data_IF_037038496912
#
_entry.id   IF_037038496912
#
_cell.length_a   1.000
_cell.length_b   1.000
_cell.length_c   1.000
_cell.angle_alpha   90.00
_cell.angle_beta   90.00
_cell.angle_gamma   90.00
#
_symmetry.space_group_name_H-M   'P 1'
#
loop_
_entity.id
_entity.type
_entity.pdbx_description
1 polymer ?
#
# COMPACT_ATOMS: atom_id res chain seq x y z
N UNK A 1 -78.69 -14.24 15.43
CA UNK A 1 -77.18 -13.98 16.11
C UNK A 1 -77.09 -15.48 15.66
N UNK A 2 -75.64 -15.74 14.71
CA UNK A 2 -74.79 -16.97 14.71
C UNK A 2 -74.03 -16.56 13.45
N UNK A 3 -73.09 -15.53 13.63
CA UNK A 3 -71.85 -15.29 12.55
C UNK A 3 -70.75 -16.34 12.50
N UNK A 4 -70.45 -17.56 11.62
CA UNK A 4 -69.59 -18.10 11.71
C UNK A 4 -68.69 -17.20 10.92
N UNK A 5 -67.44 -16.97 11.74
CA UNK A 5 -65.98 -16.41 11.52
C UNK A 5 -65.06 -17.66 10.86
N UNK A 6 -64.47 -17.41 9.85
CA UNK A 6 -63.48 -18.84 9.35
C UNK A 6 -62.30 -17.87 9.53
N UNK A 7 -61.84 -18.65 10.61
CA UNK A 7 -60.06 -18.23 11.10
C UNK A 7 -59.32 -18.45 9.77
N UNK A 8 -58.61 -17.77 9.31
CA UNK A 8 -57.71 -18.17 8.07
C UNK A 8 -56.20 -18.15 9.01
N UNK A 9 -55.48 -19.35 9.26
CA UNK A 9 -54.21 -19.73 9.91
C UNK A 9 -53.31 -19.25 9.05
N UNK A 10 -52.59 -17.72 9.04
CA UNK A 10 -51.48 -17.32 8.44
C UNK A 10 -50.40 -18.37 9.13
N UNK A 11 -49.96 -19.37 7.82
CA UNK A 11 -48.66 -19.84 7.92
C UNK A 11 -47.64 -19.06 7.07
N UNK A 12 -47.20 -18.42 8.56
CA UNK A 12 -45.56 -17.36 7.97
C UNK A 12 -44.29 -18.71 7.62
N UNK A 13 -44.43 -18.60 6.48
CA UNK A 13 -43.44 -19.66 5.66
C UNK A 13 -42.57 -18.58 6.30
N UNK A 14 -41.20 -18.97 6.74
CA UNK A 14 -39.71 -18.62 6.92
C UNK A 14 -39.18 -19.01 5.81
N UNK A 15 -39.11 -18.43 4.85
CA UNK A 15 -37.90 -18.03 3.86
C UNK A 15 -36.71 -17.91 4.33
N UNK A 16 -35.51 -18.33 5.00
CA UNK A 16 -34.22 -18.58 5.43
C UNK A 16 -33.69 -18.14 4.26
N UNK A 17 -33.44 -16.80 3.90
CA UNK A 17 -32.58 -16.69 3.01
C UNK A 17 -31.17 -16.90 3.49
N UNK A 18 -30.44 -18.30 2.81
CA UNK A 18 -29.33 -17.87 2.92
C UNK A 18 -28.62 -16.74 3.80
N UNK A 19 -27.58 -16.53 5.02
CA UNK A 19 -27.04 -15.28 5.13
C UNK A 19 -25.46 -15.85 4.02
N UNK A 20 -25.71 -14.62 3.64
CA UNK A 20 -24.08 -14.51 2.81
C UNK A 20 -23.07 -13.90 4.03
N UNK A 21 -22.08 -15.38 3.81
CA UNK A 21 -21.48 -15.47 4.72
C UNK A 21 -20.15 -14.23 4.04
N UNK A 22 -20.10 -13.08 5.08
CA UNK A 22 -18.94 -12.45 4.65
C UNK A 22 -17.83 -13.74 5.12
N UNK A 23 -17.04 -14.02 3.28
CA UNK A 23 -16.14 -14.92 3.20
C UNK A 23 -15.09 -13.53 3.42
N UNK A 24 -14.30 -14.18 4.97
CA UNK A 24 -13.19 -13.10 5.48
C UNK A 24 -12.19 -13.82 4.33
N UNK A 25 -11.28 -12.88 4.43
CA UNK A 25 -10.18 -12.68 3.04
C UNK A 25 -8.81 -13.13 3.55
N UNK A 26 -9.15 -13.48 4.68
CA UNK A 26 -7.73 -14.30 5.50
C UNK A 26 -7.11 -15.15 4.41
N UNK A 27 -5.33 -14.48 4.06
CA UNK A 27 -4.53 -15.56 3.83
C UNK A 27 -3.37 -15.94 4.60
N UNK A 28 -2.90 -16.72 4.92
CA UNK A 28 -1.56 -17.37 5.56
C UNK A 28 -2.39 -19.06 5.84
N UNK A 29 -2.84 -19.57 5.24
CA UNK A 29 -2.54 -21.29 5.41
C UNK A 29 -3.36 -22.32 4.52
N UNK A 30 -4.00 -21.96 3.53
CA UNK A 30 -5.17 -22.58 2.51
C UNK A 30 -4.48 -22.44 0.98
N UNK A 31 -3.16 -21.46 0.54
CA UNK A 31 -2.84 -21.44 -0.58
C UNK A 31 -0.94 -21.49 -0.67
N UNK A 32 -0.36 -22.99 -0.92
CA UNK A 32 0.62 -23.02 -0.81
C UNK A 32 1.45 -22.46 -1.72
N UNK A 33 2.62 -21.79 -1.49
CA UNK A 33 3.75 -21.22 -2.34
C UNK A 33 4.56 -22.17 -3.54
N UNK A 34 4.46 -22.04 -4.68
CA UNK A 34 5.16 -22.75 -5.61
C UNK A 34 5.93 -23.15 -5.27
N UNK A 35 6.56 -24.48 -5.00
CA UNK A 35 6.95 -25.12 -4.62
C UNK A 35 8.50 -24.95 -4.83
N UNK A 36 9.02 -24.39 -5.75
CA UNK A 36 10.25 -23.64 -6.09
C UNK A 36 10.73 -22.67 -5.11
N UNK A 37 9.54 -21.74 -4.99
CA UNK A 37 10.02 -20.35 -4.23
C UNK A 37 9.94 -20.69 -2.67
N UNK A 38 8.72 -21.82 -2.37
CA UNK A 38 8.66 -22.75 -0.72
C UNK A 38 10.17 -23.07 -0.14
N UNK A 39 10.70 -23.82 -1.37
CA UNK A 39 12.50 -24.25 -0.81
C UNK A 39 12.78 -22.89 -0.20
N UNK A 40 13.37 -22.07 -1.07
CA UNK A 40 14.35 -21.07 -0.75
C UNK A 40 13.45 -19.88 0.03
N UNK A 41 12.41 -20.38 0.36
CA UNK A 41 12.11 -19.50 1.74
C UNK A 41 12.52 -20.82 3.14
N UNK A 42 12.36 -21.82 2.81
CA UNK A 42 12.96 -23.04 4.10
C UNK A 42 14.11 -22.99 3.88
N UNK A 43 15.04 -22.69 2.91
CA UNK A 43 16.67 -22.39 3.04
C UNK A 43 16.64 -21.30 3.62
N UNK A 44 15.86 -20.00 3.62
CA UNK A 44 16.38 -18.89 3.45
C UNK A 44 16.10 -18.79 4.96
N UNK A 45 15.22 -19.05 5.73
CA UNK A 45 15.11 -18.93 7.36
C UNK A 45 15.81 -20.02 7.94
N UNK A 46 16.06 -21.10 7.37
CA UNK A 46 17.42 -22.30 8.19
C UNK A 46 18.60 -21.47 8.55
N UNK A 47 18.98 -21.02 7.12
CA UNK A 47 20.80 -20.35 6.85
C UNK A 47 20.79 -18.82 8.10
N UNK A 48 19.77 -18.34 7.74
CA UNK A 48 19.32 -17.39 8.79
C UNK A 48 19.94 -17.35 10.44
N UNK A 49 18.98 -18.30 10.42
CA UNK A 49 18.90 -19.00 12.00
C UNK A 49 19.91 -19.62 12.53
N UNK A 50 20.92 -20.84 11.49
CA UNK A 50 21.85 -21.11 11.70
C UNK A 50 23.13 -20.17 12.09
N UNK A 51 22.88 -19.12 11.45
CA UNK A 51 24.19 -18.07 11.59
C UNK A 51 24.08 -16.80 12.62
N UNK A 52 22.72 -17.25 13.76
CA UNK A 52 22.73 -16.36 14.69
C UNK A 52 21.57 -15.16 14.45
N UNK A 53 20.44 -14.98 13.42
CA UNK A 53 19.95 -14.25 13.22
C UNK A 53 18.49 -14.10 13.96
N UNK A 54 17.80 -13.48 14.24
CA UNK A 54 16.15 -13.52 14.44
C UNK A 54 15.55 -13.68 13.39
N UNK A 55 14.65 -14.17 13.57
CA UNK A 55 13.69 -14.62 11.86
C UNK A 55 12.43 -14.46 12.52
N UNK A 56 11.53 -13.83 11.81
CA UNK A 56 9.61 -13.50 12.13
C UNK A 56 9.53 -13.87 10.54
N UNK A 57 8.15 -14.55 10.63
CA UNK A 57 7.69 -14.55 9.31
C UNK A 57 5.94 -13.29 9.35
N UNK A 58 6.30 -12.53 8.60
CA UNK A 58 4.60 -12.03 8.38
C UNK A 58 3.83 -12.81 7.47
N UNK A 59 2.70 -12.15 7.57
CA UNK A 59 1.56 -12.55 6.69
C UNK A 59 0.94 -12.09 5.50
N UNK A 60 0.71 -11.50 3.92
CA UNK A 60 0.12 -11.14 3.63
C UNK A 60 -1.45 -11.50 3.50
N UNK A 61 -2.37 -9.92 3.12
CA UNK A 61 -3.10 -9.75 2.83
C UNK A 61 -4.08 -8.55 1.35
N UNK A 62 -4.93 -9.07 1.35
CA UNK A 62 -5.17 -8.23 -0.06
C UNK A 62 -6.53 -7.10 0.88
N UNK A 63 -6.00 -5.88 0.52
CA UNK A 63 -6.65 -4.91 1.00
C UNK A 63 -7.87 -4.28 -0.21
N UNK A 64 -8.82 -4.97 -0.22
CA UNK A 64 -10.26 -4.48 -0.99
C UNK A 64 -10.93 -3.13 -0.39
N UNK A 65 -12.52 -2.68 -1.20
CA UNK A 65 -12.84 -1.87 -0.67
C UNK A 65 -13.72 -2.34 0.26
N UNK A 66 -14.38 -3.30 0.37
CA UNK A 66 -14.82 -4.08 1.31
C UNK A 66 -14.51 -3.82 2.72
N UNK A 67 -13.12 -3.94 3.39
CA UNK A 67 -12.12 -3.34 4.02
C UNK A 67 -12.26 -2.33 4.40
N UNK A 68 -12.49 -0.92 3.69
CA UNK A 68 -12.42 -0.11 3.86
C UNK A 68 -13.36 0.47 5.26
N UNK A 69 -14.18 -0.27 5.60
CA UNK A 69 -14.82 0.00 7.44
C UNK A 69 -13.74 0.22 8.09
N UNK A 70 -12.65 -0.76 8.03
CA UNK A 70 -11.56 -0.74 9.30
C UNK A 70 -11.02 0.47 9.20
N UNK A 71 -9.86 1.00 8.10
CA UNK A 71 -9.62 2.05 8.50
C UNK A 71 -10.56 3.83 8.49
N UNK A 72 -11.63 3.66 8.08
CA UNK A 72 -12.57 4.60 7.89
C UNK A 72 -12.78 4.86 9.67
N UNK A 73 -12.65 3.33 10.66
CA UNK A 73 -13.13 3.67 11.92
C UNK A 73 -11.74 4.29 12.58
N UNK A 74 -10.87 3.51 12.10
CA UNK A 74 -9.41 3.67 12.67
C UNK A 74 -9.33 5.37 12.78
N UNK A 75 -8.81 5.26 11.22
CA UNK A 75 -8.53 6.69 10.87
C UNK A 75 -9.01 7.78 10.32
N UNK A 76 -9.99 7.48 10.03
CA UNK A 76 -11.56 8.61 9.56
C UNK A 76 -11.04 8.38 8.02
N UNK A 77 -10.44 7.75 7.27
CA UNK A 77 -9.98 7.44 5.73
C UNK A 77 -10.07 6.64 5.59
N UNK A 78 -10.37 6.59 4.20
CA UNK A 78 -9.75 4.56 3.29
C UNK A 78 -8.58 4.99 2.42
N UNK A 79 -8.03 5.99 2.49
CA UNK A 79 -6.30 5.94 1.75
C UNK A 79 -6.05 5.76 0.49
N UNK A 80 -7.73 6.30 -0.06
CA UNK A 80 -7.40 6.27 -1.48
C UNK A 80 -7.08 4.76 -2.01
N UNK A 81 -7.90 3.63 -1.69
CA UNK A 81 -8.45 2.55 -1.88
C UNK A 81 -8.81 2.53 -3.58
N UNK A 82 -8.11 1.72 -4.00
CA UNK A 82 -8.54 1.55 -5.34
C UNK A 82 -9.61 0.19 -5.80
N UNK A 83 -10.92 -0.25 -5.61
CA UNK A 83 -11.68 -1.36 -5.56
C UNK A 83 -11.59 -1.80 -6.94
N UNK A 84 -11.03 -1.38 -8.03
CA UNK A 84 -10.29 -2.40 -9.22
C UNK A 84 -9.02 -2.62 -9.26
N UNK A 85 -8.11 -2.22 -8.45
CA UNK A 85 -7.02 -2.48 -8.35
C UNK A 85 -6.27 -2.61 -6.46
N UNK A 86 -6.71 -3.93 -5.88
CA UNK A 86 -6.59 -3.96 -4.72
C UNK A 86 -5.10 -3.42 -4.70
N UNK A 87 -4.35 -3.69 -3.11
CA UNK A 87 -3.61 -3.64 -2.47
C UNK A 87 -2.98 -4.65 -2.06
N UNK A 88 -2.05 -4.77 -1.75
CA UNK A 88 -1.08 -5.90 -1.14
C UNK A 88 -0.47 -5.78 -0.41
N UNK A 89 -0.79 -5.84 1.52
CA UNK A 89 -0.36 -5.20 2.31
C UNK A 89 0.15 -6.42 3.60
N UNK A 90 1.31 -6.50 3.68
CA UNK A 90 1.93 -7.41 4.79
C UNK A 90 1.59 -7.13 6.05
N UNK A 91 1.14 -8.10 7.08
CA UNK A 91 1.45 -7.85 8.54
C UNK A 91 2.71 -8.44 9.23
N UNK A 92 2.92 -7.93 10.10
CA UNK A 92 4.26 -8.38 10.64
C UNK A 92 4.30 -8.88 12.29
N UNK A 93 5.12 -9.63 12.51
CA UNK A 93 5.11 -9.96 13.99
C UNK A 93 5.65 -8.51 14.75
N UNK A 94 5.38 -8.13 15.80
CA UNK A 94 6.62 -7.09 16.51
C UNK A 94 7.48 -7.78 17.03
N UNK A 95 8.49 -7.40 17.74
CA UNK A 95 9.58 -7.66 18.38
C UNK A 95 9.28 -7.58 19.60
N UNK A 96 9.82 -8.41 20.86
CA UNK A 96 8.91 -8.36 22.24
C UNK A 96 9.97 -6.71 23.22
N UNK A 97 10.47 -6.05 22.75
CA UNK A 97 10.88 -5.27 22.64
C UNK A 97 10.62 -3.74 22.09
N UNK A 98 9.62 -4.08 21.24
CA UNK A 98 9.25 -2.85 19.97
C UNK A 98 7.85 -2.35 21.02
N UNK A 99 7.70 -0.78 20.71
CA UNK A 99 6.14 -0.25 21.21
C UNK A 99 5.32 -0.57 20.49
N UNK A 100 4.14 -0.79 21.58
CA UNK A 100 2.56 -1.58 20.85
C UNK A 100 1.78 0.02 20.67
N UNK A 101 1.12 0.18 19.37
CA UNK A 101 0.14 1.36 19.29
C UNK A 101 -1.12 0.21 19.24
N UNK A 102 -1.60 -0.10 20.50
CA UNK A 102 -2.92 -0.61 20.08
C UNK A 102 -4.19 0.26 19.28
N UNK A 103 -3.95 1.21 19.41
CA UNK A 103 -4.71 2.35 18.41
C UNK A 103 -4.95 1.86 16.77
N UNK A 104 -3.72 1.55 16.46
CA UNK A 104 -3.65 0.66 14.99
C UNK A 104 -4.03 -0.65 14.81
N UNK A 105 -4.21 -1.34 15.81
CA UNK A 105 -3.96 -3.14 15.91
C UNK A 105 -5.19 -3.11 15.30
N UNK A 106 -6.44 -3.03 14.48
CA UNK A 106 -7.12 -3.30 13.33
C UNK A 106 -7.37 -2.07 12.05
N UNK A 107 -6.53 -1.51 12.37
CA UNK A 107 -6.21 -0.50 11.02
C UNK A 107 -6.96 -1.11 9.79
N UNK A 108 -6.20 -2.12 9.61
CA UNK A 108 -6.86 -2.80 7.88
C UNK A 108 -8.12 -3.58 8.40
N UNK A 109 -8.47 -4.46 9.71
CA UNK A 109 -8.68 -5.04 10.25
C UNK A 109 -8.20 -6.20 10.88
N UNK A 110 -9.10 -7.38 11.76
CA UNK A 110 -8.26 -8.20 12.46
C UNK A 110 -7.25 -8.74 11.64
N UNK A 111 -6.29 -9.26 12.75
CA UNK A 111 -5.01 -9.62 12.02
C UNK A 111 -5.02 -11.37 12.54
N UNK A 112 -4.02 -12.43 12.28
CA UNK A 112 -4.06 -13.73 12.54
C UNK A 112 -2.38 -12.82 13.14
N UNK A 113 -2.12 -14.31 13.97
CA UNK A 113 -1.20 -14.74 14.83
C UNK A 113 -0.56 -13.35 15.44
N UNK A 114 -1.03 -13.27 16.12
CA UNK A 114 -0.34 -11.09 16.86
C UNK A 114 0.17 -10.86 16.12
N UNK A 115 -0.30 -9.82 14.71
CA UNK A 115 0.64 -9.52 13.60
C UNK A 115 -0.02 -7.94 13.58
N UNK A 116 1.02 -7.39 13.25
CA UNK A 116 0.76 -5.52 13.13
C UNK A 116 0.85 -5.39 11.87
N UNK A 117 0.01 -4.72 10.88
CA UNK A 117 -0.33 -2.98 9.84
C UNK A 117 0.85 -2.87 9.51
N UNK A 118 1.43 -2.13 10.59
CA UNK A 118 2.72 -1.31 10.49
C UNK A 118 3.83 -1.99 11.74
N UNK A 119 4.80 -1.49 11.21
CA UNK A 119 6.33 -2.00 12.15
C UNK A 119 7.06 -0.79 12.18
N UNK A 120 7.68 -0.82 13.34
CA UNK A 120 8.81 -0.08 13.46
C UNK A 120 10.54 -1.03 12.91
N UNK A 121 11.50 -0.15 12.67
CA UNK A 121 12.69 -0.78 12.07
C UNK A 121 13.73 -0.32 12.76
N UNK A 122 14.72 -1.25 13.50
CA UNK A 122 15.91 -0.72 14.15
C UNK A 122 16.95 -0.96 12.86
N UNK A 123 17.79 -0.41 13.37
CA UNK A 123 19.24 -0.04 12.39
C UNK A 123 20.02 -1.15 12.34
N UNK A 124 19.74 -2.69 12.60
CA UNK A 124 20.48 -3.66 12.30
C UNK A 124 19.34 -4.70 11.80
N UNK A 125 18.08 -4.36 11.61
CA UNK A 125 17.04 -4.89 10.71
C UNK A 125 16.80 -5.26 9.42
N UNK A 126 16.42 -6.08 9.16
CA UNK A 126 15.92 -5.58 7.52
C UNK A 126 14.05 -6.48 6.91
N UNK A 127 13.26 -5.79 6.24
CA UNK A 127 12.38 -6.75 5.93
C UNK A 127 12.90 -6.99 4.63
N UNK A 128 12.67 -8.91 4.30
CA UNK A 128 13.01 -9.70 2.81
C UNK A 128 11.50 -9.98 3.25
N UNK A 129 11.54 -10.15 1.54
CA UNK A 129 10.05 -10.38 0.67
C UNK A 129 10.62 -11.07 -0.46
N UNK A 130 10.30 -12.59 -0.62
CA UNK A 130 10.77 -13.40 -1.62
C UNK A 130 8.56 -13.38 -2.09
N UNK A 131 9.08 -13.86 -3.33
CA UNK A 131 7.75 -13.31 -4.09
C UNK A 131 7.93 -14.22 -5.52
N UNK A 132 6.93 -14.76 -6.14
CA UNK A 132 6.44 -14.93 -7.04
C UNK A 132 5.88 -13.85 -7.39
N UNK A 133 5.74 -13.04 -8.24
CA UNK A 133 4.84 -11.49 -8.91
C UNK A 133 3.73 -12.26 -10.00
N UNK A 134 3.23 -10.91 -10.27
CA UNK A 134 2.18 -11.64 -10.87
C UNK A 134 1.91 -11.93 -12.10
N UNK A 135 1.19 -12.45 -12.78
CA UNK A 135 1.17 -12.46 -14.56
C UNK A 135 1.25 -10.98 -15.02
N UNK A 136 1.53 -11.50 -16.36
CA UNK A 136 1.46 -10.18 -17.35
C UNK A 136 0.29 -9.00 -16.82
N UNK A 137 0.19 -7.56 -16.57
CA UNK A 137 -0.51 -6.39 -16.44
C UNK A 137 0.42 -5.41 -16.89
N UNK A 138 -0.48 -4.17 -16.75
CA UNK A 138 0.26 -2.79 -16.74
C UNK A 138 0.70 -2.41 -16.00
N UNK A 139 0.69 -2.81 -14.82
CA UNK A 139 1.67 -2.13 -13.36
C UNK A 139 1.72 -3.05 -12.47
N UNK A 140 2.84 -3.06 -11.67
CA UNK A 140 3.26 -3.75 -10.66
C UNK A 140 4.23 -2.97 -10.00
N UNK A 141 3.86 -2.70 -8.60
CA UNK A 141 5.15 -1.81 -7.66
C UNK A 141 5.16 -2.04 -6.40
N UNK A 142 6.30 -2.49 -5.56
CA UNK A 142 6.18 -2.64 -3.89
C UNK A 142 7.05 -1.58 -3.52
N UNK A 143 6.49 -0.70 -1.90
CA UNK A 143 7.36 0.26 -1.75
C UNK A 143 6.98 0.24 -0.27
N UNK A 144 8.05 0.98 0.66
CA UNK A 144 7.63 0.99 1.80
C UNK A 144 7.48 2.45 2.24
N UNK A 145 5.82 2.88 3.16
CA UNK A 145 5.91 4.33 3.69
C UNK A 145 5.91 4.57 4.92
N UNK A 146 6.32 5.72 5.63
CA UNK A 146 6.17 6.14 6.62
C UNK A 146 4.97 6.52 6.89
N UNK A 147 4.09 5.58 7.79
CA UNK A 147 2.56 5.73 7.75
C UNK A 147 2.19 6.67 8.87
N UNK A 148 2.84 6.31 10.28
CA UNK A 148 2.85 7.49 11.25
C UNK A 148 4.08 7.86 11.72
N UNK A 149 4.26 9.23 12.34
CA UNK A 149 5.36 9.60 12.61
C UNK A 149 4.99 10.77 14.05
N UNK A 150 5.80 10.26 15.42
CA UNK A 150 5.93 11.51 16.49
C UNK A 150 5.82 12.20 16.17
N UNK A 151 4.76 13.55 16.04
CA UNK A 151 5.03 15.01 16.12
C UNK A 151 3.55 15.94 16.79
N UNK A 152 3.26 16.95 16.28
CA UNK A 152 2.39 18.26 16.07
C UNK A 152 2.12 18.63 15.10
N UNK A 153 0.97 18.68 14.93
CA UNK A 153 0.72 19.77 13.31
C UNK A 153 1.29 21.33 13.68
N UNK A 154 2.38 21.52 12.92
CA UNK A 154 2.76 23.06 13.07
C UNK A 154 1.79 24.10 12.11
N UNK A 155 0.95 24.92 12.86
CA UNK A 155 0.22 25.76 12.32
C UNK A 155 0.71 27.03 11.74
N UNK A 156 2.21 27.12 12.08
CA UNK A 156 2.72 27.96 11.75
C UNK A 156 3.64 28.17 10.17
N UNK A 157 3.05 26.74 10.00
CA UNK A 157 3.81 25.92 8.31
C UNK A 157 3.03 26.71 7.49
N UNK A 158 4.21 27.10 6.31
CA UNK A 158 3.46 27.99 5.13
C UNK A 158 2.51 26.86 4.43
N UNK A 159 2.62 25.59 4.04
CA UNK A 159 1.39 24.75 3.67
C UNK A 159 0.22 24.93 4.35
N UNK A 160 0.33 24.87 6.02
CA UNK A 160 -0.66 24.96 6.67
C UNK A 160 -1.41 26.17 6.60
N UNK A 161 -1.14 27.23 6.47
CA UNK A 161 -1.16 28.27 6.27
C UNK A 161 -2.51 28.53 4.81
N UNK A 162 -1.58 27.89 3.72
CA UNK A 162 -2.08 28.07 2.42
C UNK A 162 -3.28 27.52 2.10
N UNK A 163 -3.55 26.34 2.80
CA UNK A 163 -4.89 25.40 3.15
C UNK A 163 -5.53 25.94 4.14
N UNK A 164 -5.60 27.16 5.27
CA UNK A 164 -6.64 27.42 6.20
C UNK A 164 -8.39 27.81 5.47
N UNK A 165 -8.13 28.03 4.26
CA UNK A 165 -9.71 28.94 3.73
C UNK A 165 -10.26 27.20 2.56
N UNK A 166 -9.70 26.02 2.68
CA UNK A 166 -9.59 24.86 2.17
C UNK A 166 -9.73 24.26 3.57
N UNK A 167 -11.11 23.55 4.11
CA UNK A 167 -11.66 22.67 5.06
C UNK A 167 -11.08 21.20 4.74
N UNK A 168 -11.25 21.02 3.18
CA UNK A 168 -11.18 19.47 3.07
C UNK A 168 -9.67 19.44 2.92
N UNK A 169 -9.27 19.97 2.02
CA UNK A 169 -7.69 20.09 2.07
C UNK A 169 -6.55 20.11 3.27
N UNK A 170 -7.15 20.83 4.48
CA UNK A 170 -6.30 21.08 5.80
C UNK A 170 -7.13 19.54 6.41
N UNK A 171 -8.26 19.30 6.27
CA UNK A 171 -8.67 17.60 7.18
C UNK A 171 -7.88 16.78 6.53
N UNK A 172 -7.30 16.53 5.20
CA UNK A 172 -6.49 15.08 4.50
C UNK A 172 -4.86 15.63 4.65
N UNK A 173 -4.55 16.82 4.55
CA UNK A 173 -3.25 16.80 4.76
C UNK A 173 -2.39 17.26 6.13
N UNK A 174 -3.48 17.54 7.03
CA UNK A 174 -3.55 17.98 8.64
C UNK A 174 -3.58 16.89 9.43
N UNK A 175 -3.72 15.89 9.79
CA UNK A 175 -4.40 14.60 10.34
C UNK A 175 -3.59 13.78 11.70
N UNK A 176 -3.86 14.03 13.06
CA UNK A 176 -3.27 12.78 13.71
C UNK A 176 -3.46 11.24 13.82
N UNK A 177 -2.96 10.94 14.37
CA UNK A 177 -3.19 9.09 14.40
C UNK A 177 -4.30 9.24 15.55
N UNK A 178 -4.63 8.10 15.32
CA UNK A 178 -5.86 7.49 17.35
C UNK A 178 -5.40 8.19 18.03
N UNK A 179 -3.46 7.94 18.33
CA UNK A 179 -2.41 8.29 19.25
C UNK A 179 -2.35 9.56 18.83
N UNK A 180 -2.83 10.32 19.43
CA UNK A 180 -2.45 12.00 19.59
C UNK A 180 -1.34 12.40 19.76
N UNK A 181 -0.74 11.88 20.13
CA UNK A 181 0.96 12.57 20.01
C UNK A 181 1.95 11.56 18.58
N UNK A 182 1.19 11.62 17.96
CA UNK A 182 1.64 10.95 16.45
C UNK A 182 0.26 11.49 15.63
N UNK A 183 1.46 11.95 14.05
CA UNK A 183 0.38 12.21 12.69
C UNK A 183 0.46 11.09 11.94
N UNK A 184 -1.06 11.06 10.95
CA UNK A 184 -0.80 10.27 9.41
C UNK A 184 0.12 11.28 9.10
N UNK A 185 1.09 10.38 8.07
CA UNK A 185 2.42 10.88 7.63
C UNK A 185 1.83 10.03 5.92
N UNK A 186 1.64 8.67 6.02
CA UNK A 186 1.69 7.99 4.70
C UNK A 186 2.87 8.92 3.77
N UNK A 187 4.14 8.87 3.46
CA UNK A 187 4.89 9.13 2.62
C UNK A 187 6.21 8.33 2.25
N UNK A 188 6.62 8.33 0.84
CA UNK A 188 7.40 7.44 0.43
C UNK A 188 8.63 7.74 0.80
N UNK A 189 9.39 6.67 0.67
CA UNK A 189 11.45 6.59 1.36
C UNK A 189 11.66 6.93 0.41
N UNK A 190 11.42 7.37 -0.64
CA UNK A 190 12.39 6.91 -1.84
C UNK A 190 11.88 6.55 -3.11
N UNK A 191 12.37 5.80 -4.48
CA UNK A 191 11.50 5.55 -5.18
C UNK A 191 11.42 4.04 -4.53
N UNK A 192 10.12 3.79 -5.73
CA UNK A 192 9.63 2.28 -5.92
C UNK A 192 10.41 1.56 -6.49
N UNK A 193 10.04 0.31 -6.15
CA UNK A 193 10.00 -1.27 -6.97
C UNK A 193 9.37 -1.31 -7.48
N UNK A 194 9.37 -0.75 -8.68
CA UNK A 194 7.70 -1.07 -9.70
C UNK A 194 8.81 -1.98 -11.05
N UNK A 195 7.71 -2.78 -11.88
CA UNK A 195 7.83 -3.21 -12.38
C UNK A 195 8.85 -3.00 -14.16
N UNK A 196 9.07 -1.97 -13.79
CA UNK A 196 9.99 -1.33 -14.99
C UNK A 196 11.47 -1.44 -14.37
N UNK A 197 11.70 -1.04 -13.40
CA UNK A 197 12.72 -0.83 -12.07
C UNK A 197 13.30 -2.41 -12.43
N UNK A 198 12.30 -3.63 -12.21
CA UNK A 198 12.56 -4.95 -11.90
C UNK A 198 12.76 -5.23 -13.07
N UNK A 199 12.50 -5.15 -13.89
CA UNK A 199 12.96 -5.50 -15.92
C UNK A 199 14.11 -5.21 -16.38
N UNK A 200 14.41 -3.84 -15.86
CA UNK A 200 15.65 -3.17 -16.36
C UNK A 200 16.63 -3.88 -15.66
N UNK A 201 16.62 -3.85 -14.05
CA UNK A 201 17.95 -5.06 -13.61
C UNK A 201 17.40 -6.34 -13.71
N UNK A 202 16.57 -6.61 -13.83
CA UNK A 202 16.93 -8.20 -14.26
C UNK A 202 16.41 -9.25 -15.20
N UNK A 203 15.98 -8.42 -16.53
CA UNK A 203 15.42 -8.59 -17.96
C UNK A 203 13.90 -9.27 -17.82
N UNK A 204 13.17 -9.55 -17.11
CA UNK A 204 11.55 -9.45 -16.70
C UNK A 204 10.97 -9.33 -15.05
N UNK A 205 9.72 -8.91 -15.49
CA UNK A 205 9.17 -8.36 -14.11
C UNK A 205 7.97 -9.60 -13.66
N UNK A 206 7.05 -9.57 -14.74
CA UNK A 206 6.03 -10.56 -14.30
C UNK A 206 6.13 -12.07 -14.74
N UNK A 207 5.64 -12.66 -13.99
CA UNK A 207 6.00 -14.37 -13.87
C UNK A 207 6.92 -15.10 -13.05
N UNK A 208 8.00 -13.95 -12.64
CA UNK A 208 9.00 -14.08 -12.55
C UNK A 208 9.34 -14.56 -10.47
N UNK A 209 9.89 -14.69 -10.03
CA UNK A 209 10.61 -14.60 -8.64
C UNK A 209 11.66 -13.56 -8.65
N UNK A 210 10.93 -13.08 -7.49
CA UNK A 210 11.77 -11.69 -7.03
C UNK A 210 11.97 -11.48 -5.36
N UNK A 211 13.31 -10.56 -4.88
CA UNK A 211 13.61 -11.01 -3.59
C UNK A 211 14.00 -9.74 -3.41
N UNK A 212 13.07 -9.08 -2.44
CA UNK A 212 13.19 -7.40 -2.20
C UNK A 212 13.18 -7.39 -0.31
N UNK A 213 14.76 -6.36 -0.53
CA UNK A 213 15.30 -6.41 1.15
C UNK A 213 15.24 -5.16 0.95
N UNK A 214 14.38 -4.55 2.19
CA UNK A 214 14.54 -3.30 2.79
C UNK A 214 14.96 -3.04 4.10
N UNK A 215 16.02 -2.33 4.13
CA UNK A 215 16.78 -2.12 5.26
C UNK A 215 17.39 -0.40 5.61
N UNK A 216 17.68 -0.67 6.49
CA UNK A 216 18.87 0.76 6.85
C UNK A 216 20.21 0.87 6.64
N UNK A 217 20.81 -0.43 6.98
CA UNK A 217 21.95 -1.09 6.97
C UNK A 217 22.33 -1.63 5.62
N UNK A 218 23.72 -1.17 5.27
CA UNK A 218 24.58 -1.80 4.02
C UNK A 218 25.08 -2.88 4.54
N UNK A 219 25.26 -3.42 5.64
CA UNK A 219 25.93 -4.85 6.49
C UNK A 219 24.84 -5.81 5.86
N UNK A 220 23.39 -5.58 6.48
CA UNK A 220 22.44 -6.24 6.46
C UNK A 220 22.46 -7.07 5.07
N UNK A 221 22.16 -5.85 4.11
CA UNK A 221 21.82 -5.76 2.57
C UNK A 221 22.66 -6.59 2.12
N UNK A 222 24.21 -6.63 2.40
CA UNK A 222 24.82 -7.70 2.17
C UNK A 222 25.05 -8.77 2.21
N UNK A 223 24.72 -9.02 3.81
CA UNK A 223 24.40 -10.51 4.59
C UNK A 223 23.52 -11.28 3.68
N UNK A 224 21.87 -10.86 3.56
CA UNK A 224 20.81 -10.99 3.24
C UNK A 224 20.89 -11.34 1.78
N UNK A 225 21.61 -10.53 1.06
CA UNK A 225 21.57 -10.90 -0.59
C UNK A 225 22.47 -12.29 -0.35
N UNK A 226 23.43 -12.65 0.43
CA UNK A 226 24.67 -13.59 0.23
C UNK A 226 23.41 -14.81 0.93
N UNK A 227 22.64 -14.66 2.11
CA UNK A 227 22.00 -15.56 2.38
C UNK A 227 20.70 -16.08 1.31
N UNK A 228 20.16 -15.11 0.62
CA UNK A 228 18.60 -15.69 -0.36
C UNK A 228 19.80 -16.12 -1.84
N UNK A 229 21.23 -15.84 -2.21
CA UNK A 229 21.93 -16.80 -2.97
C UNK A 229 21.96 -18.25 -2.78
N UNK A 230 22.45 -18.89 -1.32
CA UNK A 230 22.78 -19.84 -0.43
C UNK A 230 21.36 -20.59 -0.59
N UNK A 231 20.53 -20.01 -0.17
CA UNK A 231 18.87 -20.13 -0.02
C UNK A 231 18.71 -20.79 -1.80
N UNK A 232 18.81 -20.52 -2.74
CA UNK A 232 18.89 -20.95 -3.98
C UNK A 232 18.36 -19.65 -5.10
N UNK A 233 18.51 -18.68 -4.78
CA UNK A 233 18.48 -17.17 -5.94
C UNK A 233 19.00 -17.48 -6.84
N UNK A 234 19.34 -17.30 -8.05
CA UNK A 234 20.06 -17.83 -9.21
C UNK A 234 21.43 -16.82 -9.55
N UNK A 235 20.97 -15.45 -9.25
CA UNK A 235 22.08 -14.50 -9.34
C UNK A 235 21.55 -13.09 -8.79
N UNK A 236 22.11 -12.33 -7.98
CA UNK A 236 22.36 -10.79 -7.45
C UNK A 236 21.51 -9.87 -8.05
N UNK A 237 21.12 -9.98 -9.52
CA UNK A 237 20.43 -8.99 -10.24
C UNK A 237 19.09 -9.29 -9.90
N UNK A 238 18.31 -10.46 -9.42
CA UNK A 238 16.97 -10.73 -8.98
C UNK A 238 16.80 -9.96 -7.43
N UNK A 239 17.88 -9.83 -6.74
CA UNK A 239 17.59 -9.56 -5.19
C UNK A 239 17.53 -7.61 -5.54
N UNK A 240 16.36 -7.00 -4.74
CA UNK A 240 15.79 -5.66 -4.67
C UNK A 240 16.38 -4.92 -3.77
N UNK A 241 16.95 -3.89 -3.46
CA UNK A 241 16.83 -3.19 -2.26
C UNK A 241 16.48 -2.03 -2.01
N UNK A 242 15.35 -1.84 -1.08
CA UNK A 242 14.78 -0.83 -1.21
C UNK A 242 15.37 0.08 0.47
N UNK A 243 16.59 1.20 0.72
CA UNK A 243 17.21 1.85 1.04
C UNK A 243 16.09 2.33 2.35
N UNK A 244 16.08 2.23 3.03
CA UNK A 244 15.87 3.40 4.59
C UNK A 244 16.85 3.94 4.87
N UNK A 245 16.88 5.61 4.94
CA UNK A 245 17.81 6.48 5.33
C UNK A 245 17.72 7.06 6.99
N UNK A 246 17.86 6.13 7.35
CA UNK A 246 18.15 7.15 8.76
C UNK A 246 18.25 8.71 8.71
N UNK A 247 18.50 9.41 8.02
CA UNK A 247 18.36 11.12 7.55
C UNK A 247 17.09 11.44 7.39
N UNK A 248 15.89 10.61 6.84
CA UNK A 248 14.86 10.35 6.49
C UNK A 248 13.55 10.13 7.46
N UNK A 249 14.09 8.98 7.83
CA UNK A 249 13.17 8.15 8.98
C UNK A 249 13.58 7.55 10.74
N UNK A 250 13.00 8.07 11.10
CA UNK A 250 13.48 8.09 12.74
C UNK A 250 13.07 6.25 12.97
N UNK A 251 14.50 5.90 12.98
CA UNK A 251 15.02 4.20 12.98
C UNK A 251 14.43 4.04 15.05
N UNK A 252 14.23 2.96 15.17
CA UNK A 252 14.29 2.13 16.65
C UNK A 252 12.78 1.32 16.91
N UNK A 253 12.97 1.02 17.40
CA UNK A 253 11.84 0.17 18.55
C UNK A 253 10.74 1.12 19.35
N UNK A 254 11.46 2.16 19.72
CA UNK A 254 10.46 2.72 20.75
C UNK A 254 9.24 3.41 20.41
N UNK A 255 8.86 3.93 21.18
CA UNK A 255 7.63 5.65 20.69
C UNK A 255 7.61 6.13 19.67
N UNK A 256 9.25 6.59 20.05
CA UNK A 256 9.50 8.13 18.93
C UNK A 256 10.05 7.77 17.43
N UNK A 257 10.10 6.57 17.50
CA UNK A 257 10.03 5.54 15.95
C UNK A 257 9.07 5.98 15.15
N UNK A 258 9.38 6.06 13.54
CA UNK A 258 8.21 6.37 12.57
C UNK A 258 7.57 5.06 12.59
N UNK A 259 6.38 4.98 12.58
CA UNK A 259 5.26 3.52 12.18
C UNK A 259 5.85 3.65 10.77
N UNK A 260 6.16 1.80 9.99
CA UNK A 260 6.34 1.79 8.64
C UNK A 260 5.13 0.98 8.14
N UNK A 261 4.66 0.99 6.75
CA UNK A 261 3.87 0.00 5.92
C UNK A 261 4.55 -0.23 4.64
N UNK A 262 4.65 -1.62 4.59
CA UNK A 262 4.94 -2.13 2.53
C UNK A 262 3.83 -2.10 1.78
N UNK A 263 3.54 -1.92 0.48
CA UNK A 263 2.31 -1.98 -0.20
C UNK A 263 2.86 -2.51 -1.18
N UNK A 264 2.27 -3.65 -1.87
CA UNK A 264 2.62 -3.40 -3.34
C UNK A 264 0.93 -3.60 -3.63
N UNK A 265 1.15 -3.29 -5.07
CA UNK A 265 0.20 -2.61 -6.18
C UNK A 265 0.46 -3.72 -7.31
N UNK A 266 -0.80 -4.34 -7.98
CA UNK A 266 -0.97 -4.58 -9.15
C UNK A 266 -1.94 -4.27 -10.28
N UNK A 267 -1.98 -3.75 -11.02
CA UNK A 267 -3.32 -3.30 -11.54
C UNK A 267 -3.21 -3.74 -13.33
N UNK A 268 -4.72 -3.77 -13.67
CA UNK A 268 -4.81 -4.21 -15.50
C UNK A 268 -3.97 -5.54 -15.40
N UNK A 269 -4.36 -6.64 -15.12
CA UNK A 269 -4.18 -7.47 -15.23
C UNK A 269 -4.43 -7.79 -17.07
N UNK A 270 -3.61 -8.44 -17.89
CA UNK A 270 -4.05 -8.86 -19.20
C UNK A 270 -4.46 -10.16 -19.17
N UNK A 271 -4.89 -10.73 -18.24
CA UNK A 271 -5.61 -12.16 -17.97
C UNK A 271 -5.60 -11.81 -16.19
N UNK A 272 -7.31 -11.45 -16.64
CA UNK A 272 -7.88 -10.79 -15.04
C UNK A 272 -7.94 -12.62 -14.22
N UNK A 273 -8.66 -13.55 -14.99
CA UNK A 273 -8.55 -14.92 -14.11
C UNK A 273 -7.48 -15.15 -14.11
N UNK A 274 -6.62 -15.33 -14.10
CA UNK A 274 -4.87 -15.11 -13.88
C UNK A 274 -4.35 -13.95 -12.98
N UNK A 275 -4.78 -13.19 -12.51
CA UNK A 275 -4.68 -12.09 -12.14
C UNK A 275 -5.40 -12.28 -10.78
N UNK A 276 -7.05 -12.71 -10.79
CA UNK A 276 -7.47 -12.73 -9.69
C UNK A 276 -6.61 -14.25 -8.73
N UNK A 277 -6.55 -15.12 -9.48
CA UNK A 277 -5.88 -15.98 -8.87
C UNK A 277 -5.00 -15.65 -8.41
N UNK A 278 -3.91 -14.78 -8.33
CA UNK A 278 -2.41 -14.72 -7.74
C UNK A 278 -2.81 -13.56 -7.04
N UNK A 279 -3.61 -12.97 -6.70
CA UNK A 279 -4.50 -11.67 -5.41
C UNK A 279 -5.26 -12.83 -4.28
N UNK A 280 -6.00 -14.15 -5.05
CA UNK A 280 -6.34 -15.31 -4.03
C UNK A 280 -5.37 -15.64 -3.20
N UNK A 281 -4.42 -16.24 -3.93
CA UNK A 281 -3.36 -17.02 -3.56
C UNK A 281 -1.90 -16.32 -2.62
N UNK A 282 -1.95 -15.34 -3.28
CA UNK A 282 -1.12 -13.95 -2.58
C UNK A 282 0.54 -14.76 -2.60
N UNK A 283 1.45 -15.37 -3.86
CA UNK A 283 2.47 -16.05 -3.63
C UNK A 283 3.84 -15.42 -3.28
N UNK A 284 3.84 -15.04 -2.00
CA UNK A 284 4.21 -14.11 -1.78
C UNK A 284 4.81 -14.62 0.43
N UNK A 285 6.33 -14.45 0.31
CA UNK A 285 6.88 -14.61 1.83
C UNK A 285 7.27 -12.82 2.17
N UNK A 286 7.01 -13.12 4.05
CA UNK A 286 7.40 -11.84 4.23
C UNK A 286 8.77 -12.46 5.57
N UNK A 287 10.23 -11.89 5.71
CA UNK A 287 10.45 -11.97 6.95
C UNK A 287 10.71 -10.58 7.69
N UNK A 288 11.36 -10.37 9.12
CA UNK A 288 11.53 -9.41 9.71
C UNK A 288 12.92 -10.22 10.10
N UNK A 289 13.91 -9.76 9.73
CA UNK A 289 15.65 -10.35 10.54
C UNK A 289 16.05 -8.98 10.96
N UNK A 290 16.53 -9.61 12.36
CA UNK A 290 17.31 -8.79 12.84
C UNK A 290 18.28 -9.56 13.43
N UNK A 291 19.57 -8.49 13.62
CA UNK A 291 20.90 -9.07 13.60
C UNK A 291 21.11 -8.59 16.00
N UNK A 292 21.36 -9.65 16.42
CA UNK A 292 21.14 -9.49 17.59
C UNK A 292 22.66 -9.09 17.96
N UNK A 293 23.53 -9.15 17.43
CA UNK A 293 25.07 -8.26 17.67
C UNK A 293 24.59 -6.79 17.90
N UNK A 294 24.67 -5.70 19.13
CA UNK A 294 24.62 -4.70 18.98
C UNK A 294 26.01 -4.16 19.20
N UNK A 295 26.78 -4.97 19.35
CA UNK A 295 27.92 -4.57 18.99
C UNK A 295 28.76 -4.00 17.71
N UNK A 296 28.41 -4.92 16.90
CA UNK A 296 28.62 -4.78 15.51
C UNK A 296 28.58 -2.91 15.26
N UNK A 297 29.23 -2.59 14.08
CA UNK A 297 29.06 -1.30 13.52
C UNK A 297 27.50 -1.62 12.81
N UNK A 298 26.85 -0.39 12.68
CA UNK A 298 26.43 -0.07 11.40
C UNK A 298 26.61 0.76 9.93
N UNK A 299 26.29 0.42 8.77
CA UNK A 299 26.78 1.09 7.78
C UNK A 299 25.23 1.47 6.89
N UNK A 300 24.98 2.95 7.46
CA UNK A 300 23.65 3.50 6.81
C UNK A 300 23.61 4.15 5.95
N UNK A 301 22.40 3.70 4.73
CA UNK A 301 22.04 4.20 3.23
C UNK A 301 22.02 6.15 3.52
N UNK A 302 22.43 6.66 2.39
CA UNK A 302 22.73 7.86 2.38
C UNK A 302 21.47 8.49 2.32
N UNK A 303 20.60 10.09 2.26
CA UNK A 303 19.71 10.48 1.71
C UNK A 303 19.31 9.98 0.69
N UNK A 304 18.09 9.41 0.23
CA UNK A 304 17.47 8.82 -0.79
C UNK A 304 17.94 9.53 -2.08
N UNK A 305 18.35 9.61 -3.39
CA UNK A 305 18.48 10.54 -4.59
C UNK A 305 17.22 9.80 -5.55
N UNK A 306 15.96 10.79 -5.97
CA UNK A 306 15.15 10.84 -6.79
C UNK A 306 15.56 10.61 -8.29
N UNK A 307 15.11 9.91 -9.25
CA UNK A 307 15.13 10.07 -10.71
C UNK A 307 14.93 11.03 -11.31
N UNK A 308 15.09 11.93 -12.33
CA UNK A 308 14.41 13.29 -12.98
C UNK A 308 12.99 12.31 -13.33
N UNK A 309 12.08 13.16 -13.04
CA UNK A 309 10.42 12.86 -13.84
C UNK A 309 10.65 13.52 -14.84
N UNK A 310 10.28 12.59 -15.65
CA UNK A 310 9.91 12.66 -17.11
C UNK A 310 8.34 12.37 -17.42
N UNK A 311 7.64 13.78 -17.92
CA UNK A 311 6.33 13.14 -17.84
C UNK A 311 5.84 13.94 -19.68
N UNK A 312 5.15 12.80 -19.94
CA UNK A 312 4.33 13.59 -21.43
C UNK A 312 2.94 14.60 -21.01
N UNK A 313 3.15 15.40 -21.66
CA UNK A 313 1.68 16.43 -21.50
C UNK A 313 0.45 15.95 -22.15
N UNK A 314 -0.50 15.70 -21.65
CA UNK A 314 -1.46 15.08 -22.02
C UNK A 314 -2.32 16.35 -22.13
N UNK A 315 -2.34 17.26 -22.07
CA UNK A 315 -2.94 19.12 -22.41
C UNK A 315 -3.72 18.71 -23.67
N UNK A 316 -3.41 17.84 -24.71
CA UNK A 316 -3.79 18.05 -26.15
C UNK A 316 -5.11 17.08 -25.74
N UNK A 317 -5.55 16.22 -24.75
CA UNK A 317 -6.32 15.50 -24.67
C UNK A 317 -7.78 16.53 -24.00
N UNK A 318 -7.61 17.56 -23.56
CA UNK A 318 -8.63 18.24 -23.37
C UNK A 318 -9.62 18.58 -23.88
N UNK A 319 -9.72 18.47 -25.11
CA UNK A 319 -11.26 18.65 -26.24
C UNK A 319 -11.28 16.87 -25.89
N UNK A 320 -10.61 15.74 -26.26
CA UNK A 320 -11.31 14.65 -26.02
C UNK A 320 -12.17 14.75 -24.54
N UNK A 321 -11.50 14.89 -23.86
CA UNK A 321 -12.44 14.61 -22.35
C UNK A 321 -13.69 15.24 -22.48
N UNK A 322 -13.28 16.79 -22.89
CA UNK A 322 -14.84 17.34 -23.05
C UNK A 322 -16.02 16.92 -24.05
N UNK A 323 -15.52 16.21 -25.02
CA UNK A 323 -16.61 15.72 -26.04
C UNK A 323 -16.83 14.34 -25.01
N UNK A 324 -16.43 13.53 -24.34
CA UNK A 324 -16.50 12.51 -23.57
C UNK A 324 -17.55 13.16 -22.91
N UNK A 325 -17.41 13.99 -21.98
CA UNK A 325 -18.25 14.13 -20.91
C UNK A 325 -19.81 14.75 -21.84
N UNK A 326 -19.51 15.21 -22.65
CA UNK A 326 -21.02 16.04 -23.53
C UNK A 326 -21.46 14.03 -23.90
N UNK A 327 -20.58 13.42 -24.20
CA UNK A 327 -21.42 12.39 -24.71
C UNK A 327 -21.58 11.14 -23.73
N UNK A 328 -21.35 11.26 -22.30
CA UNK A 328 -21.87 10.60 -21.29
C UNK A 328 -23.28 11.47 -20.97
N UNK A 329 -23.32 12.45 -20.63
CA UNK A 329 -24.41 13.49 -20.39
C UNK A 329 -25.44 13.20 -21.35
N UNK A 330 -25.28 13.05 -22.68
CA UNK A 330 -26.31 12.59 -23.79
C UNK A 330 -26.80 11.65 -23.41
N UNK A 331 -25.77 10.05 -23.22
CA UNK A 331 -26.11 8.73 -23.34
C UNK A 331 -26.66 8.46 -21.54
N UNK A 332 -27.10 9.25 -20.71
CA UNK A 332 -27.97 9.37 -19.57
C UNK A 332 -29.19 10.48 -19.62
N UNK A 333 -29.47 10.92 -20.66
CA UNK A 333 -30.12 12.05 -21.04
C UNK A 333 -30.10 13.44 -19.96
N UNK A 334 -28.94 13.34 -19.55
CA UNK A 334 -29.08 14.70 -18.30
C UNK A 334 -27.70 15.91 -19.06
N UNK A 335 -28.08 16.80 -19.93
CA UNK A 335 -27.56 17.09 -20.82
C UNK A 335 -27.13 18.70 -19.67
N UNK A 336 -28.09 18.67 -18.39
CA UNK A 336 -27.58 20.25 -17.62
C UNK A 336 -27.23 19.31 -16.40
N UNK A 337 -26.79 18.14 -16.11
CA UNK A 337 -25.49 17.32 -15.10
C UNK A 337 -24.71 18.30 -14.65
N UNK A 338 -24.10 18.89 -13.19
CA UNK A 338 -23.06 19.32 -12.58
C UNK A 338 -21.90 18.61 -13.11
N UNK A 339 -20.81 19.18 -13.70
CA UNK A 339 -19.58 18.92 -13.95
C UNK A 339 -18.35 18.99 -12.41
N UNK A 340 -17.75 18.64 -12.07
CA UNK A 340 -16.61 18.95 -11.22
C UNK A 340 -15.69 18.56 -11.97
N UNK A 341 -14.56 19.44 -12.36
CA UNK A 341 -12.99 18.80 -12.27
C UNK A 341 -12.34 18.29 -11.36
N UNK A 342 -11.23 17.10 -12.04
CA UNK A 342 -9.97 17.35 -11.41
C UNK A 342 -9.06 17.62 -11.38
N UNK A 343 -8.07 18.13 -10.38
CA UNK A 343 -6.61 18.66 -10.34
C UNK A 343 -5.86 18.02 -9.79
N UNK A 344 -4.68 17.86 -10.46
CA UNK A 344 -3.32 17.32 -9.98
C UNK A 344 -2.72 18.64 -8.51
N UNK A 345 -2.82 17.63 -7.92
CA UNK A 345 -2.38 17.76 -6.11
C UNK A 345 -1.29 17.89 -6.26
N UNK A 346 -0.32 17.58 -7.39
CA UNK A 346 0.83 17.87 -7.39
C UNK A 346 1.15 19.63 -7.39
N UNK A 347 0.51 20.59 -8.37
CA UNK A 347 0.19 21.53 -8.40
C UNK A 347 0.05 22.63 -7.49
N UNK A 348 -0.60 21.74 -6.09
CA UNK A 348 -1.12 22.32 -4.99
C UNK A 348 0.02 22.17 -3.72
N UNK A 349 0.46 21.06 -3.48
CA UNK A 349 1.10 20.79 -2.19
C UNK A 349 2.23 20.03 -3.11
N UNK A 350 3.66 20.22 -2.36
CA UNK A 350 4.62 19.10 -2.81
C UNK A 350 4.36 17.80 -1.65
N UNK A 351 4.27 16.60 -2.32
CA UNK A 351 3.81 15.63 -1.72
C UNK A 351 4.69 14.48 -1.63
N UNK A 352 5.75 15.14 -1.96
CA UNK A 352 6.99 13.92 -1.86
C UNK A 352 7.64 13.94 -0.43
N UNK A 353 7.49 12.66 -0.50
CA UNK A 353 8.03 11.76 1.11
C UNK A 353 9.40 12.84 1.62
N UNK A 354 10.56 12.73 0.72
CA UNK A 354 11.62 13.51 1.19
C UNK A 354 11.24 15.37 1.71
N UNK A 355 10.15 15.85 1.06
CA UNK A 355 10.11 17.51 1.04
C UNK A 355 9.04 17.44 2.55
N UNK A 356 7.87 16.27 2.47
CA UNK A 356 6.86 16.26 3.49
C UNK A 356 6.80 15.54 4.66
N UNK A 357 7.76 14.63 4.87
CA UNK A 357 8.40 14.15 6.31
C UNK A 357 8.89 15.21 6.94
N UNK A 358 9.89 16.28 6.72
CA UNK A 358 10.18 17.48 7.61
C UNK A 358 9.15 18.14 7.92
N UNK A 359 7.88 18.11 7.21
CA UNK A 359 7.04 19.09 7.43
C UNK A 359 5.49 18.57 7.76
N UNK A 360 5.42 18.60 9.28
CA UNK A 360 4.65 17.68 9.78
C UNK A 360 3.15 16.97 9.35
N UNK A 361 3.26 16.42 8.09
CA UNK A 361 1.91 16.67 7.28
C UNK A 361 1.83 15.54 6.71
N UNK A 362 0.49 14.65 6.12
CA UNK A 362 0.47 13.94 5.36
C UNK A 362 0.54 14.03 3.65
N UNK A 363 1.37 13.37 3.26
CA UNK A 363 1.77 13.05 1.87
C UNK A 363 1.02 11.95 1.10
N UNK A 364 -0.01 11.67 2.14
CA UNK A 364 -0.74 11.20 0.85
C UNK A 364 -0.63 9.81 -0.11
N UNK A 365 0.31 9.00 0.38
CA UNK A 365 0.75 8.02 -0.44
C UNK A 365 1.29 8.48 -1.47
N UNK A 366 2.13 9.27 -1.72
CA UNK A 366 3.16 10.10 -2.59
C UNK A 366 3.72 8.63 -3.16
N UNK A 367 3.95 8.92 -4.88
CA UNK A 367 5.33 7.96 -5.56
C UNK A 367 5.77 9.21 -6.67
N UNK A 368 6.76 8.38 -7.24
CA UNK A 368 6.78 8.79 -8.79
C UNK A 368 6.14 8.48 -9.45
N UNK A 369 5.66 7.42 -9.81
CA UNK A 369 4.45 6.74 -10.67
C UNK A 369 3.08 7.02 -10.68
N UNK A 370 3.01 8.11 -10.10
CA UNK A 370 1.33 8.49 -10.66
C UNK A 370 1.02 10.07 -10.67
N UNK A 371 0.26 10.84 -11.15
CA UNK A 371 -0.25 11.78 -10.53
C UNK A 371 -1.31 11.61 -9.80
N UNK A 372 -1.53 12.30 -9.12
CA UNK A 372 -2.71 12.19 -7.69
C UNK A 372 -3.16 13.36 -8.24
N UNK A 373 -4.53 12.83 -8.36
CA UNK A 373 -5.65 14.02 -9.05
C UNK A 373 -6.87 14.22 -7.76
N UNK A 374 -7.39 15.54 -7.40
CA UNK A 374 -8.19 15.82 -6.60
C UNK A 374 -9.84 16.22 -6.86
N UNK A 375 -10.88 15.71 -6.83
CA UNK A 375 -11.61 16.81 -7.18
C UNK A 375 -12.84 16.71 -5.89
N UNK A 376 -14.03 17.86 -6.35
CA UNK A 376 -14.74 18.10 -5.39
C UNK A 376 -15.47 17.31 -4.81
N UNK A 377 -15.65 16.94 -3.43
CA UNK A 377 -16.52 16.73 -2.80
C UNK A 377 -18.05 15.74 -2.97
N UNK A 378 -18.41 14.27 -3.70
CA UNK A 378 -19.64 14.05 -3.72
C UNK A 378 -20.33 12.72 -2.60
N UNK A 379 -21.59 13.42 -2.86
CA UNK A 379 -21.93 12.25 -1.80
C UNK A 379 -22.82 11.16 -2.67
N UNK A 380 -23.37 10.16 -2.57
CA UNK A 380 -24.36 8.87 -3.29
C UNK A 380 -24.76 8.48 -2.73
N UNK A 381 -25.62 8.59 -1.74
CA UNK A 381 -26.56 8.43 -0.99
C UNK A 381 -28.22 8.36 -0.70
N UNK A 382 -28.42 9.24 -2.27
CA UNK A 382 -29.86 9.57 -2.42
C UNK A 382 -30.33 9.22 -3.73
N UNK A 383 -29.76 7.88 -4.08
CA UNK A 383 -30.22 7.23 -5.53
C UNK A 383 -29.80 7.77 -6.64
N UNK A 384 -28.38 8.80 -6.42
CA UNK A 384 -27.65 9.37 -7.73
C UNK A 384 -26.54 8.73 -8.31
N UNK A 385 -26.39 8.85 -9.15
CA UNK A 385 -25.02 8.23 -10.27
C UNK A 385 -24.06 9.19 -10.03
N UNK A 386 -22.88 8.69 -9.68
CA UNK A 386 -21.67 9.73 -10.35
C UNK A 386 -20.71 8.96 -11.14
N UNK A 387 -21.07 9.85 -12.67
CA UNK A 387 -19.75 9.02 -13.42
C UNK A 387 -18.38 9.85 -13.72
N UNK A 388 -17.94 9.24 -13.23
CA UNK A 388 -15.72 9.22 -13.39
C UNK A 388 -16.06 9.49 -14.69
N UNK A 389 -15.00 10.62 -15.27
CA UNK A 389 -14.79 10.90 -16.63
C UNK A 389 -13.29 10.82 -16.96
N UNK A 390 -12.64 9.96 -17.28
CA UNK A 390 -11.33 10.28 -17.49
C UNK A 390 -10.97 9.62 -19.23
N UNK A 391 -9.74 10.18 -20.07
CA UNK A 391 -8.61 9.54 -20.62
C UNK A 391 -7.91 8.64 -19.99
N UNK A 392 -7.97 7.08 -20.64
CA UNK A 392 -6.86 6.18 -20.09
C UNK A 392 -5.83 6.92 -20.58
N UNK A 393 -4.72 6.87 -20.20
CA UNK A 393 -3.45 7.45 -20.42
C UNK A 393 -2.43 5.80 -20.71
N UNK A 394 -1.95 6.51 -21.67
CA UNK A 394 -0.71 5.88 -22.74
C UNK A 394 0.26 5.40 -21.40
N UNK A 395 0.58 4.27 -20.85
CA UNK A 395 1.84 4.15 -20.18
C UNK A 395 3.20 4.58 -20.48
N UNK A 396 3.96 5.57 -20.38
CA UNK A 396 5.12 6.41 -20.96
C UNK A 396 5.79 5.41 -21.72
N UNK A 397 5.55 5.65 -22.93
CA UNK A 397 6.77 4.79 -23.92
C UNK A 397 8.49 5.73 -23.60
N UNK A 398 8.82 5.25 -22.64
CA UNK A 398 10.55 5.38 -22.65
C UNK A 398 11.03 4.95 -23.60
N UNK A 399 11.61 6.31 -24.20
CA UNK A 399 12.06 5.63 -25.56
C UNK A 399 13.52 4.80 -25.24
N UNK A 400 13.19 3.37 -26.00
CA UNK A 400 14.69 2.78 -26.58
C UNK A 400 15.75 3.39 -26.44
N UNK A 401 16.76 3.49 -25.27
CA UNK A 401 18.12 3.55 -26.01
C UNK A 401 18.86 2.63 -25.91
#
# INVERSE_FOLDING_TARGET
MKFHTFCFVFTAMLVSAPALSSSNNYSNSDHPLPKSLEQKVKNFRADLEARGYQVAQGNWHLFTIEDCKFPLETIGICMGNNPAAPYVIPTLPLWPDEFVDDTMKDLLGPTQDDTWWTYRLDKREALVVLAQLPPPGRYFSIETYVFTCEGKINTDDEIYQSVQADPFMQSILFKKSPNLSRLLTFASIGENNNHVVIEQQSGAAFDQQRFFIITSDKVMKRKLTQALLRAGVPARNQVFTEPVSPDLVRLGLGAGADDLMIIARYAHPEDEVAGDQWRQQLPLAVFRVRDPDAARATEPFPFPVRDERIAQSELELEGDVKELVAAVKQRWGQPNAKVGEFESLLLKVDLLGEHCLPRPMNCLGDNSDTDYQISPTARIDSGEVLAVVGTSARPPVMPHT
#
